data_IF_431756872496
#
_entry.id   IF_431756872496
#
_cell.length_a   1.000
_cell.length_b   1.000
_cell.length_c   1.000
_cell.angle_alpha   90.00
_cell.angle_beta   90.00
_cell.angle_gamma   90.00
#
_symmetry.space_group_name_H-M   'P 1'
#
loop_
_entity.id
_entity.type
_entity.pdbx_description
1 polymer ?
#
# COMPACT_ATOMS: atom_id res chain seq x y z
N UNK A 1 -3.04 16.98 4.46
CA UNK A 1 -2.99 15.59 3.89
C UNK A 1 -2.06 14.55 4.97
N UNK A 2 -2.42 13.40 5.14
CA UNK A 2 -1.87 12.52 5.85
C UNK A 2 -1.10 11.25 5.17
N UNK A 3 -0.13 10.97 4.98
CA UNK A 3 0.49 10.33 3.72
C UNK A 3 0.50 9.07 4.64
N UNK A 4 0.28 7.49 4.32
CA UNK A 4 0.71 6.46 4.82
C UNK A 4 0.89 5.00 3.76
N UNK A 5 1.82 4.39 4.53
CA UNK A 5 2.30 3.59 4.05
C UNK A 5 2.32 2.02 4.84
N UNK A 6 3.27 0.62 4.44
CA UNK A 6 3.45 -0.07 5.08
C UNK A 6 4.94 -0.32 4.69
N UNK A 7 5.65 -1.32 5.84
CA UNK A 7 7.40 -1.44 5.45
C UNK A 7 7.85 -2.00 3.97
N UNK A 8 6.53 -2.86 3.49
CA UNK A 8 6.90 -3.76 2.13
C UNK A 8 7.14 -2.39 1.06
N UNK A 9 5.85 -1.90 1.08
CA UNK A 9 6.19 -0.34 0.06
C UNK A 9 7.40 0.40 -0.15
N UNK A 10 7.82 0.27 1.22
CA UNK A 10 9.59 1.10 1.32
C UNK A 10 10.38 0.19 1.35
N UNK A 11 10.21 -1.11 1.17
CA UNK A 11 11.40 -2.03 0.59
C UNK A 11 11.61 -2.16 -0.80
N UNK A 12 10.51 -2.14 -1.25
CA UNK A 12 10.38 -1.88 -3.38
C UNK A 12 10.99 -0.52 -3.71
N UNK A 13 11.39 0.25 -2.78
CA UNK A 13 11.77 1.60 -2.88
C UNK A 13 13.04 1.95 -2.37
N UNK A 14 13.48 1.37 -1.33
CA UNK A 14 14.39 1.86 -0.37
C UNK A 14 15.90 0.94 -1.12
N UNK A 15 16.86 1.35 -1.43
CA UNK A 15 18.27 0.98 -1.50
C UNK A 15 19.09 1.63 -1.28
N UNK A 16 18.80 2.50 -0.05
CA UNK A 16 19.98 3.45 0.52
C UNK A 16 21.13 2.44 1.40
N UNK A 17 21.99 1.83 0.98
CA UNK A 17 22.91 1.58 1.73
C UNK A 17 24.23 1.90 1.80
N UNK A 18 24.16 3.35 1.16
CA UNK A 18 25.24 4.49 1.36
C UNK A 18 24.92 5.93 1.50
N UNK A 19 23.67 6.01 1.71
CA UNK A 19 23.37 7.74 2.53
C UNK A 19 23.17 8.19 0.85
N UNK A 20 22.88 8.14 -0.15
CA UNK A 20 22.28 8.56 -1.33
C UNK A 20 20.74 8.89 -1.72
N UNK A 21 19.65 8.02 -0.59
CA UNK A 21 18.42 8.55 -1.11
C UNK A 21 17.56 9.22 -0.08
N UNK A 22 18.42 10.69 -0.33
CA UNK A 22 18.12 11.69 1.38
C UNK A 22 17.18 12.38 0.63
N UNK A 23 15.96 12.67 -0.47
CA UNK A 23 14.93 13.04 -0.88
C UNK A 23 14.13 12.23 0.19
N UNK A 24 14.36 11.00 -0.73
CA UNK A 24 13.42 9.76 -0.01
C UNK A 24 13.64 9.23 1.04
N UNK A 25 14.79 9.82 2.16
CA UNK A 25 14.67 9.70 3.60
C UNK A 25 13.70 10.84 4.55
N UNK A 26 14.07 11.86 3.34
CA UNK A 26 12.91 13.27 3.63
C UNK A 26 11.55 12.48 3.60
N UNK A 27 11.32 12.50 2.27
CA UNK A 27 9.75 12.52 2.43
C UNK A 27 9.24 11.30 3.73
N UNK A 28 9.92 10.07 3.84
CA UNK A 28 9.64 9.04 4.46
C UNK A 28 9.54 9.61 6.58
N UNK A 29 10.02 10.33 6.46
CA UNK A 29 9.53 11.19 7.75
C UNK A 29 8.41 11.77 8.18
N UNK A 30 7.83 12.01 7.01
CA UNK A 30 6.14 12.81 6.80
C UNK A 30 5.62 11.40 6.55
N UNK A 31 5.94 10.55 6.45
CA UNK A 31 4.78 9.22 6.01
C UNK A 31 4.40 8.41 7.15
N UNK A 32 3.38 7.97 7.64
CA UNK A 32 3.07 7.36 8.38
C UNK A 32 3.35 5.29 8.03
N UNK A 33 4.06 5.11 8.89
CA UNK A 33 3.98 3.92 8.07
C UNK A 33 3.83 2.86 9.20
N UNK A 34 2.74 2.28 8.26
CA UNK A 34 2.11 0.99 9.66
C UNK A 34 2.49 -0.30 9.67
N UNK A 35 2.79 -1.02 10.32
CA UNK A 35 3.13 -2.09 10.44
C UNK A 35 2.05 -3.42 10.27
N UNK A 36 2.72 -4.58 9.74
CA UNK A 36 1.68 -5.53 9.06
C UNK A 36 2.44 -6.42 10.31
N UNK A 37 1.19 -6.88 10.86
CA UNK A 37 1.14 -7.96 12.31
C UNK A 37 0.37 -8.93 11.22
N UNK A 38 0.14 -10.57 11.79
CA UNK A 38 -0.40 -11.67 11.52
C UNK A 38 -1.95 -11.54 10.86
N UNK A 39 -2.49 -10.54 11.94
CA UNK A 39 -4.30 -10.39 11.40
C UNK A 39 -4.27 -9.69 10.11
N UNK A 40 -3.23 -8.56 10.00
CA UNK A 40 -3.10 -7.69 8.53
C UNK A 40 -2.71 -8.97 7.76
N UNK A 41 -1.44 -9.99 8.02
CA UNK A 41 -1.65 -10.83 6.83
C UNK A 41 -2.49 -11.75 6.38
N UNK A 42 -2.86 -12.18 7.43
CA UNK A 42 -4.64 -13.15 7.31
C UNK A 42 -5.16 -12.41 6.32
N UNK A 43 -5.36 -10.98 6.75
CA UNK A 43 -6.45 -10.45 5.75
C UNK A 43 -5.92 -10.33 4.09
N UNK A 44 -4.71 -9.69 4.06
CA UNK A 44 -4.32 -9.54 2.76
C UNK A 44 -4.43 -10.84 2.37
N UNK A 45 -4.30 -12.49 2.96
CA UNK A 45 -4.36 -13.40 2.19
C UNK A 45 -5.98 -13.79 1.36
N UNK A 46 -6.54 -13.40 2.53
CA UNK A 46 -8.48 -13.77 2.64
C UNK A 46 -8.59 -12.89 0.81
N UNK A 47 -8.41 -11.33 1.44
CA UNK A 47 -8.36 -10.80 0.38
C UNK A 47 -8.06 -11.05 -1.41
N UNK A 48 -6.79 -11.72 -1.04
CA UNK A 48 -5.87 -12.25 -2.68
C UNK A 48 -6.78 -13.30 -2.95
N UNK A 49 -7.16 -14.11 -2.47
CA UNK A 49 -7.92 -15.58 -2.99
C UNK A 49 -9.43 -15.20 -3.49
N UNK A 50 -10.31 -13.71 -2.50
CA UNK A 50 -10.88 -13.19 -3.25
C UNK A 50 -11.39 -12.23 -4.55
N UNK A 51 -10.08 -12.01 -4.64
CA UNK A 51 -9.53 -11.30 -6.21
C UNK A 51 -8.97 -11.83 -7.08
N UNK A 52 -8.59 -13.10 -6.87
CA UNK A 52 -7.78 -14.19 -7.44
C UNK A 52 -6.31 -13.65 -8.05
N UNK A 53 -5.72 -12.92 -6.98
CA UNK A 53 -4.70 -11.81 -7.22
C UNK A 53 -3.46 -12.60 -6.01
N UNK A 54 -2.17 -12.40 -6.44
CA UNK A 54 -0.92 -12.92 -5.45
C UNK A 54 -0.45 -12.04 -4.74
N UNK A 55 -0.29 -10.68 -5.36
CA UNK A 55 0.67 -9.61 -4.58
C UNK A 55 0.49 -9.21 -2.83
N UNK A 56 0.50 -9.68 -2.10
CA UNK A 56 0.33 -9.51 -0.73
C UNK A 56 0.53 -7.88 -0.47
N UNK A 57 1.53 -7.10 -1.27
CA UNK A 57 1.50 -5.27 -1.01
C UNK A 57 0.81 -4.89 -1.41
N UNK A 58 0.47 -5.30 -2.73
CA UNK A 58 -1.09 -4.49 -2.75
C UNK A 58 -2.57 -4.52 -2.33
N UNK A 59 -2.10 -5.69 -1.64
CA UNK A 59 -3.09 -5.95 -0.61
C UNK A 59 -3.31 -5.34 0.06
N UNK A 60 -2.33 -4.74 1.24
CA UNK A 60 -1.92 -4.16 2.22
C UNK A 60 -2.36 -2.93 2.24
N UNK A 61 -1.93 -2.40 0.73
CA UNK A 61 -2.17 -1.20 0.49
C UNK A 61 -3.82 -0.66 0.81
N UNK A 62 -4.36 -1.91 -0.12
CA UNK A 62 -5.47 -1.08 0.16
C UNK A 62 -6.48 -1.48 1.33
N UNK A 63 -5.96 -2.37 2.26
CA UNK A 63 -6.58 -2.99 3.64
C UNK A 63 -6.08 -2.18 4.42
N UNK A 64 -5.16 -0.90 4.54
CA UNK A 64 -4.74 0.06 5.15
C UNK A 64 -5.67 1.46 4.88
N UNK A 65 -5.53 1.62 4.06
CA UNK A 65 -6.78 3.20 3.29
C UNK A 65 -8.17 2.81 4.43
N UNK A 66 -8.64 3.97 4.70
CA UNK A 66 -10.08 4.16 4.99
C UNK A 66 -11.01 4.74 3.94
N UNK A 67 -12.18 4.71 4.24
CA UNK A 67 -13.65 4.97 3.51
C UNK A 67 -13.13 6.69 3.16
N UNK A 68 -12.97 7.33 1.94
CA UNK A 68 -12.49 8.35 1.46
C UNK A 68 -10.95 9.21 1.11
N UNK A 69 -10.00 7.82 1.79
CA UNK A 69 -8.86 7.65 0.95
C UNK A 69 -8.53 7.91 0.00
N UNK A 70 -7.36 8.49 -0.51
CA UNK A 70 -6.91 8.30 -2.13
C UNK A 70 -5.22 7.40 -2.07
N UNK A 71 -5.68 6.58 -3.02
CA UNK A 71 -4.49 5.83 -3.32
C UNK A 71 -3.62 5.67 -4.64
N UNK A 72 -2.67 6.56 -4.32
CA UNK A 72 -1.75 6.77 -5.33
C UNK A 72 -1.03 5.59 -6.02
N UNK A 73 -0.99 5.15 -7.56
CA UNK A 73 -0.25 3.87 -7.86
C UNK A 73 -0.26 4.47 -9.49
N UNK A 74 1.00 3.61 -10.01
CA UNK A 74 0.91 3.45 -10.93
C UNK A 74 0.43 2.86 -12.11
N UNK A 75 -0.30 1.39 -11.26
CA UNK A 75 -0.56 0.52 -11.56
C UNK A 75 -2.18 0.37 -11.34
N UNK A 76 -3.13 0.76 -11.64
CA UNK A 76 -4.72 1.47 -11.18
C UNK A 76 -5.30 -0.01 -11.74
N UNK A 77 -4.87 -0.56 -12.29
CA UNK A 77 -6.06 -1.96 -13.09
C UNK A 77 -5.98 -2.94 -11.46
N UNK A 78 -4.45 -3.43 -10.94
CA UNK A 78 -4.72 -4.24 -10.14
C UNK A 78 -5.14 -3.93 -8.71
N UNK A 79 -4.91 -2.79 -8.55
CA UNK A 79 -5.11 -1.91 -7.13
C UNK A 79 -6.93 -2.00 -7.15
N UNK A 80 -7.68 -1.36 -8.55
CA UNK A 80 -9.04 -1.32 -8.13
C UNK A 80 -9.78 -2.46 -7.79
N UNK A 81 -8.89 -3.75 -8.88
CA UNK A 81 -9.41 -5.19 -8.34
C UNK A 81 -9.86 -5.26 -6.90
N UNK A 82 -8.56 -5.24 -6.43
CA UNK A 82 -8.54 -5.37 -4.88
C UNK A 82 -9.48 -4.65 -3.98
N UNK A 83 -9.71 -3.14 -4.55
CA UNK A 83 -10.74 -2.04 -4.08
C UNK A 83 -11.90 -2.70 -4.07
N UNK A 84 -12.76 -3.53 -5.32
CA UNK A 84 -14.06 -3.82 -5.55
C UNK A 84 -13.87 -4.93 -4.14
N UNK A 85 -13.12 -6.32 -4.59
CA UNK A 85 -13.03 -7.56 -3.76
C UNK A 85 -13.05 -7.16 -2.26
N UNK A 86 -12.41 -5.49 -1.80
CA UNK A 86 -12.55 -5.29 -0.70
C UNK A 86 -13.75 -4.41 -0.18
N UNK A 87 -14.63 -4.23 -0.62
CA UNK A 87 -15.63 -3.74 -1.03
C UNK A 87 -15.81 -1.77 0.29
N UNK A 88 -14.44 -1.58 -0.63
CA UNK A 88 -13.76 -0.24 0.08
C UNK A 88 -14.41 0.91 -0.90
N UNK A 89 -14.79 2.20 -0.01
CA UNK A 89 -14.51 3.19 -0.58
C UNK A 89 -13.53 4.38 -1.08
N UNK A 90 -12.77 4.10 -1.93
CA UNK A 90 -11.56 5.09 -1.96
C UNK A 90 -11.19 5.51 -3.66
N UNK A 91 -10.70 6.67 -3.64
CA UNK A 91 -10.63 7.04 -4.81
C UNK A 91 -8.80 6.59 -5.52
N UNK A 92 -8.57 5.96 -6.33
CA UNK A 92 -7.67 6.10 -7.58
C UNK A 92 -7.12 7.21 -7.92
N UNK A 93 -5.74 7.97 -7.69
CA UNK A 93 -5.09 8.51 -8.26
C UNK A 93 -3.89 7.65 -8.88
N UNK A 94 -3.93 8.04 -10.12
CA UNK A 94 -2.94 7.30 -11.02
C UNK A 94 -1.35 8.35 -11.23
N UNK A 95 -0.20 7.94 -11.06
CA UNK A 95 1.02 8.58 -10.91
C UNK A 95 2.03 8.35 -12.17
#
# INVERSE_FOLDING_TARGET
MELRTHPLVVSQVWRDYRGRQVNLARLLKAVDIISIDDSMGRACGALLGKAGMSDPIDAAVVLLSRSGDRIATSDPNDIERLIEAAGRRVTLVPM
#
